data_IF_693384214852
#
_entry.id   IF_693384214852
#
_cell.length_a   1.000
_cell.length_b   1.000
_cell.length_c   1.000
_cell.angle_alpha   90.00
_cell.angle_beta   90.00
_cell.angle_gamma   90.00
#
_symmetry.space_group_name_H-M   'P 1'
#
loop_
_entity.id
_entity.type
_entity.pdbx_description
1 polymer ?
#
# COMPACT_ATOMS: atom_id res chain seq x y z
N UNK A 1 34.21 0.24 -1.93
CA UNK A 1 32.99 0.37 -2.24
C UNK A 1 32.56 0.63 -0.84
N UNK A 2 31.96 1.69 -0.44
CA UNK A 2 31.68 1.93 1.21
C UNK A 2 30.53 1.76 1.05
N UNK A 3 29.53 1.07 1.96
CA UNK A 3 28.27 0.69 2.26
C UNK A 3 27.74 3.05 2.70
N UNK A 4 26.79 3.18 1.47
CA UNK A 4 26.07 4.89 2.06
C UNK A 4 25.57 4.16 3.61
N UNK A 5 25.89 4.90 4.28
CA UNK A 5 25.08 4.83 5.76
C UNK A 5 23.39 5.11 5.52
N UNK A 6 22.63 4.18 6.15
CA UNK A 6 21.12 4.62 5.70
C UNK A 6 20.66 6.19 6.01
N UNK A 7 20.74 7.24 6.97
CA UNK A 7 20.57 8.02 6.72
C UNK A 7 21.39 9.02 6.12
N UNK A 8 22.79 8.93 5.31
CA UNK A 8 23.16 9.58 3.87
C UNK A 8 22.01 8.92 2.56
N UNK A 9 21.33 7.70 2.57
CA UNK A 9 20.39 7.85 1.86
C UNK A 9 19.64 7.87 1.74
N UNK A 10 18.90 8.19 3.16
CA UNK A 10 17.42 9.04 2.99
C UNK A 10 17.67 10.46 3.06
N UNK A 11 18.96 11.08 3.28
CA UNK A 11 18.94 12.81 3.49
C UNK A 11 19.18 13.05 1.39
N UNK A 12 19.67 11.59 0.96
CA UNK A 12 20.21 11.83 -1.14
C UNK A 12 18.89 12.12 -1.28
N UNK A 13 17.63 11.03 -0.67
CA UNK A 13 16.48 10.69 -1.24
C UNK A 13 15.62 11.98 -1.02
N UNK A 14 15.84 12.57 0.08
CA UNK A 14 14.77 13.61 0.47
C UNK A 14 15.74 14.83 -0.15
N UNK A 15 16.55 15.05 -0.64
CA UNK A 15 17.00 15.96 -1.27
C UNK A 15 16.98 15.85 -2.59
N UNK A 16 16.57 14.74 -3.59
CA UNK A 16 16.25 14.20 -4.48
C UNK A 16 14.65 14.52 -4.65
N UNK A 17 14.00 14.49 -3.67
CA UNK A 17 12.37 14.73 -3.81
C UNK A 17 12.39 15.91 -3.83
N UNK A 18 12.67 17.23 -2.94
CA UNK A 18 12.94 18.22 -2.83
C UNK A 18 13.56 18.87 -4.11
N UNK A 19 14.55 19.06 -5.15
CA UNK A 19 14.53 19.07 -6.33
C UNK A 19 13.82 18.67 -7.45
N UNK A 20 12.83 17.43 -7.16
CA UNK A 20 11.52 17.44 -8.72
C UNK A 20 10.84 18.50 -7.74
N UNK A 21 10.54 18.43 -6.54
CA UNK A 21 9.05 19.09 -6.22
C UNK A 21 9.28 20.53 -7.02
N UNK A 22 10.77 20.98 -6.85
CA UNK A 22 11.24 22.77 -7.15
C UNK A 22 11.59 22.83 -9.02
N UNK A 23 11.71 21.54 -9.16
CA UNK A 23 11.53 21.83 -10.69
C UNK A 23 10.09 21.57 -11.45
N UNK A 24 9.09 21.07 -10.70
CA UNK A 24 7.81 21.26 -11.02
C UNK A 24 7.08 22.52 -10.67
N UNK A 25 7.60 22.77 -9.68
CA UNK A 25 6.68 24.58 -8.99
C UNK A 25 7.16 24.93 -10.06
N UNK A 26 8.78 25.17 -10.63
CA UNK A 26 9.03 26.23 -11.61
C UNK A 26 8.25 25.90 -13.23
N UNK A 27 7.90 24.82 -13.71
CA UNK A 27 7.58 24.48 -14.87
C UNK A 27 6.16 23.88 -15.01
N UNK A 28 5.24 24.05 -13.85
CA UNK A 28 3.71 24.11 -13.80
C UNK A 28 3.12 25.63 -14.19
N UNK A 29 3.02 25.72 -15.08
CA UNK A 29 1.57 26.14 -15.43
C UNK A 29 0.23 25.23 -14.94
N UNK A 30 -0.79 26.52 -14.54
CA UNK A 30 -1.77 25.41 -13.80
C UNK A 30 -2.50 24.48 -14.24
N UNK A 31 -2.27 23.80 -15.23
CA UNK A 31 -2.61 22.55 -16.27
C UNK A 31 -2.00 21.12 -15.65
N UNK A 32 -0.51 21.34 -15.74
CA UNK A 32 -0.08 19.80 -15.04
C UNK A 32 0.14 19.65 -13.53
N UNK A 33 -0.67 19.88 -12.85
CA UNK A 33 -0.70 19.77 -11.26
C UNK A 33 -1.02 18.25 -11.02
N UNK A 34 0.14 16.94 -11.42
CA UNK A 34 -0.18 15.75 -10.85
C UNK A 34 -1.16 16.18 -9.90
N UNK A 35 -2.15 15.60 -9.84
CA UNK A 35 -3.27 15.46 -8.45
C UNK A 35 -2.09 14.24 -7.62
N UNK A 36 -1.95 15.24 -6.13
CA UNK A 36 -1.47 14.30 -5.24
C UNK A 36 -2.74 13.16 -5.21
N UNK A 37 -2.43 12.09 -5.35
CA UNK A 37 -2.91 10.87 -5.10
C UNK A 37 -3.87 10.42 -3.86
N UNK A 38 -5.02 10.54 -4.29
CA UNK A 38 -5.95 10.51 -3.04
C UNK A 38 -5.41 9.64 -2.02
N UNK A 39 -4.54 9.54 -1.17
CA UNK A 39 -4.22 8.48 0.40
C UNK A 39 -5.08 8.23 0.57
N UNK A 40 -5.69 7.13 -0.06
CA UNK A 40 -6.75 6.11 0.91
C UNK A 40 -6.43 5.68 2.47
N UNK A 41 -6.63 6.55 3.47
CA UNK A 41 -6.88 5.61 4.40
C UNK A 41 -8.01 4.24 4.61
N UNK A 42 -6.88 3.17 4.79
CA UNK A 42 -7.14 1.98 4.61
C UNK A 42 -7.37 1.80 6.24
N UNK A 43 -8.71 1.51 6.54
CA UNK A 43 -8.88 0.48 7.84
C UNK A 43 -8.02 -0.66 8.22
N UNK A 44 -6.77 -0.58 8.39
CA UNK A 44 -6.25 -2.41 8.95
C UNK A 44 -6.21 -2.01 10.23
N UNK A 45 -6.68 -3.98 10.72
CA UNK A 45 -6.82 -4.49 12.35
C UNK A 45 -5.99 -5.50 12.06
N UNK A 46 -5.65 -5.75 13.73
CA UNK A 46 -4.54 -6.62 13.22
C UNK A 46 -4.94 -8.29 13.53
N UNK A 47 -5.04 -8.97 12.84
CA UNK A 47 -5.40 -10.39 12.90
C UNK A 47 -5.43 -11.26 13.86
N UNK A 48 -4.45 -10.82 14.93
CA UNK A 48 -4.54 -11.76 15.97
C UNK A 48 -5.54 -12.66 16.83
N UNK A 49 -6.68 -12.17 16.52
CA UNK A 49 -8.29 -12.71 16.87
C UNK A 49 -8.37 -14.01 16.13
N UNK A 50 -7.82 -13.91 14.93
CA UNK A 50 -8.20 -14.80 14.10
C UNK A 50 -6.89 -15.72 13.80
N UNK A 51 -6.07 -15.77 14.67
CA UNK A 51 -4.50 -16.53 14.88
C UNK A 51 -3.64 -16.38 14.18
N UNK A 52 -3.83 -15.01 13.07
CA UNK A 52 -2.44 -14.49 11.84
C UNK A 52 -1.84 -13.47 12.77
N UNK A 53 -0.57 -13.27 12.39
CA UNK A 53 -0.04 -12.72 12.72
C UNK A 53 0.26 -11.16 12.08
N UNK A 54 -0.71 -11.19 10.84
CA UNK A 54 -0.89 -10.09 9.89
C UNK A 54 -1.47 -9.42 9.95
N UNK A 55 -2.16 -7.82 9.09
CA UNK A 55 -3.23 -7.35 9.39
C UNK A 55 -3.73 -7.61 8.38
N UNK A 56 -4.93 -6.88 8.47
CA UNK A 56 -6.53 -7.88 8.11
C UNK A 56 -7.51 -6.31 7.71
N UNK A 57 -7.68 -6.33 6.32
CA UNK A 57 -8.62 -5.13 5.88
C UNK A 57 -9.84 -6.18 4.85
N UNK A 58 -10.56 -5.27 4.85
CA UNK A 58 -12.07 -5.63 4.65
C UNK A 58 -12.55 -4.79 3.04
N UNK A 59 -12.41 -5.59 1.74
CA UNK A 59 -12.18 -4.83 0.48
C UNK A 59 -13.64 -5.24 -0.12
N UNK A 60 -14.15 -4.74 -1.04
CA UNK A 60 -15.40 -4.98 -1.78
C UNK A 60 -15.29 -5.46 -3.13
N UNK A 61 -15.29 -6.77 -3.54
CA UNK A 61 -15.08 -7.25 -4.78
C UNK A 61 -16.62 -7.51 -5.76
N UNK A 62 -16.60 -7.06 -6.79
CA UNK A 62 -18.26 -7.24 -7.87
C UNK A 62 -18.79 -6.04 -7.79
N UNK A 63 -19.83 -7.07 -8.51
CA UNK A 63 -20.81 -5.53 -9.10
C UNK A 63 -22.40 -6.66 -8.90
N UNK A 64 -23.34 -6.85 -7.64
CA UNK A 64 -23.21 -6.17 -6.97
C UNK A 64 -21.61 -6.91 -5.30
N UNK A 65 -21.63 -5.52 -5.06
CA UNK A 65 -20.55 -5.25 -4.48
C UNK A 65 -20.47 -6.64 -2.94
N UNK A 66 -19.37 -7.34 -3.06
CA UNK A 66 -19.35 -8.36 -1.53
C UNK A 66 -18.08 -8.28 -0.93
N UNK A 67 -18.20 -7.68 0.56
CA UNK A 67 -16.64 -7.34 1.05
C UNK A 67 -16.48 -8.78 1.91
N UNK A 68 -15.24 -8.43 1.81
CA UNK A 68 -14.08 -9.97 1.86
C UNK A 68 -13.20 -9.40 2.87
N UNK A 69 -12.69 -10.44 3.57
CA UNK A 69 -11.68 -9.60 5.24
C UNK A 69 -10.10 -10.58 4.36
N UNK A 70 -9.34 -9.85 3.92
CA UNK A 70 -7.77 -10.42 3.56
C UNK A 70 -6.76 -9.70 3.86
N UNK A 71 -6.18 -10.68 3.97
CA UNK A 71 -4.43 -10.44 4.68
C UNK A 71 -4.34 -8.95 3.57
N UNK A 72 -3.40 -7.95 4.20
CA UNK A 72 -2.47 -7.00 3.60
C UNK A 72 -1.50 -7.42 3.62
N UNK A 73 -1.02 -8.04 2.81
CA UNK A 73 0.29 -8.70 2.44
C UNK A 73 1.28 -7.87 1.67
N UNK A 74 2.17 -7.39 2.03
CA UNK A 74 3.26 -6.15 1.54
C UNK A 74 4.04 -6.74 0.88
N UNK A 75 4.34 -7.93 0.53
CA UNK A 75 5.53 -9.03 -0.02
C UNK A 75 5.26 -9.73 -1.16
N UNK A 76 4.10 -9.59 -1.57
CA UNK A 76 3.53 -10.20 -2.87
C UNK A 76 2.67 -8.98 -3.91
N UNK A 77 2.56 -9.43 -4.83
CA UNK A 77 2.18 -8.34 -6.72
C UNK A 77 0.96 -8.64 -6.32
N UNK A 78 0.47 -10.45 -6.21
CA UNK A 78 -0.98 -10.99 -6.44
C UNK A 78 -1.76 -11.05 -5.38
N UNK A 79 -3.14 -10.37 -5.42
CA UNK A 79 -4.34 -10.14 -4.50
C UNK A 79 -4.81 -11.19 -4.64
N UNK A 80 -5.22 -12.83 -4.00
CA UNK A 80 -6.00 -13.56 -4.43
C UNK A 80 -7.31 -13.65 -3.13
N UNK A 81 -8.48 -14.33 -3.84
CA UNK A 81 -9.68 -14.83 -2.51
C UNK A 81 -9.86 -16.59 -3.15
N UNK A 82 -9.95 -17.30 -1.61
CA UNK A 82 -11.20 -18.19 -1.76
C UNK A 82 -11.91 -17.91 -2.65
N UNK A 83 -12.56 -18.87 -4.04
CA UNK A 83 -13.67 -18.85 -4.33
C UNK A 83 -14.90 -20.15 -4.09
N UNK A 84 -14.25 -21.28 -3.66
CA UNK A 84 -15.40 -22.31 -2.88
C UNK A 84 -14.33 -22.63 -1.69
N UNK A 85 -15.47 -23.35 -0.34
CA UNK A 85 -14.75 -23.60 1.23
C UNK A 85 -13.71 -24.56 0.52
N UNK A 86 -12.67 -25.05 1.75
CA UNK A 86 -11.75 -25.73 1.18
C UNK A 86 -12.58 -27.18 1.76
N UNK A 87 -12.00 -28.06 1.17
CA UNK A 87 -12.27 -29.53 1.48
C UNK A 87 -11.48 -29.77 3.17
N UNK A 88 -12.35 -29.37 4.09
CA UNK A 88 -11.95 -29.89 5.09
C UNK A 88 -12.52 -28.84 6.71
N UNK A 89 -12.10 -29.20 7.36
CA UNK A 89 -13.06 -28.86 8.67
C UNK A 89 -12.52 -27.59 9.17
N UNK A 90 -13.64 -26.79 9.35
CA UNK A 90 -12.86 -25.26 10.29
C UNK A 90 -13.31 -26.18 11.44
N UNK A 91 -12.27 -26.92 12.45
CA UNK A 91 -12.59 -27.06 14.01
C UNK A 91 -11.55 -25.45 14.71
#
# INVERSE_FOLDING_TARGET
>A
MTSLDHDDMLRLDQARVKSIHSRLSKKLTSRDRVSQSQSTDLQARSGRTLGSGNYIVTVGIGTPKHDLSLVFDTGSDLTWTQCEPCAGSCT
#
